data_IF_857569423094
#
_entry.id   IF_857569423094
#
_cell.length_a   1.000
_cell.length_b   1.000
_cell.length_c   1.000
_cell.angle_alpha   90.00
_cell.angle_beta   90.00
_cell.angle_gamma   90.00
#
_symmetry.space_group_name_H-M   'P 1'
#
loop_
_entity.id
_entity.type
_entity.pdbx_description
1 polymer ?
#
# COMPACT_ATOMS: atom_id res chain seq x y z
N UNK A 1 24.12 -48.58 22.42
CA UNK A 1 23.97 -47.06 22.79
C UNK A 1 25.55 -46.53 23.02
N UNK A 2 25.96 -45.68 22.67
CA UNK A 2 27.44 -45.03 23.14
C UNK A 2 27.27 -43.69 23.80
N UNK A 3 27.88 -43.34 24.95
CA UNK A 3 27.30 -42.04 25.33
C UNK A 3 28.91 -41.13 24.64
N UNK A 4 28.49 -39.89 24.54
CA UNK A 4 29.65 -38.82 23.75
C UNK A 4 30.46 -38.59 25.08
N UNK A 5 31.75 -38.35 24.43
CA UNK A 5 33.01 -38.47 25.72
C UNK A 5 32.31 -36.61 25.82
N UNK A 6 32.34 -36.10 25.15
CA UNK A 6 32.03 -34.08 25.56
C UNK A 6 31.06 -33.86 26.39
N UNK A 7 29.59 -34.41 25.83
CA UNK A 7 28.53 -33.57 26.38
C UNK A 7 27.27 -34.95 26.99
N UNK A 8 28.08 -36.22 27.40
CA UNK A 8 27.69 -36.96 27.64
C UNK A 8 26.31 -37.76 26.78
N UNK A 9 25.81 -36.79 26.14
CA UNK A 9 24.71 -37.51 25.14
C UNK A 9 24.39 -38.81 24.80
N UNK A 10 23.38 -39.87 24.46
CA UNK A 10 23.55 -41.38 24.28
C UNK A 10 23.07 -41.27 22.70
N UNK A 11 23.80 -41.58 22.20
CA UNK A 11 23.83 -42.05 20.83
C UNK A 11 23.86 -43.30 20.23
N UNK A 12 23.35 -43.52 19.31
CA UNK A 12 23.10 -44.82 18.56
C UNK A 12 24.36 -45.33 18.10
N UNK A 13 24.96 -46.64 18.11
CA UNK A 13 26.17 -47.09 17.89
C UNK A 13 26.51 -46.93 16.33
N UNK A 14 25.89 -46.79 15.73
CA UNK A 14 26.17 -46.34 14.46
C UNK A 14 26.29 -44.77 14.15
N UNK A 15 26.20 -44.13 14.72
CA UNK A 15 26.38 -42.65 14.64
C UNK A 15 27.54 -42.45 14.60
N UNK A 16 27.71 -41.39 13.71
CA UNK A 16 29.39 -41.00 13.49
C UNK A 16 30.07 -39.69 14.19
N UNK A 17 28.95 -39.10 14.34
CA UNK A 17 28.99 -37.75 15.26
C UNK A 17 27.43 -37.91 16.39
N UNK A 18 27.77 -37.48 17.32
CA UNK A 18 27.22 -36.77 18.44
C UNK A 18 25.58 -36.14 17.79
N UNK A 19 24.45 -36.74 18.38
CA UNK A 19 23.15 -35.43 17.96
C UNK A 19 23.24 -34.15 18.37
N UNK A 20 23.52 -34.69 19.88
CA UNK A 20 23.31 -33.60 21.00
C UNK A 20 24.71 -32.40 20.89
N UNK A 21 25.58 -32.40 20.34
CA UNK A 21 27.05 -31.18 20.25
C UNK A 21 27.41 -31.70 18.98
N UNK A 22 27.73 -32.34 18.26
CA UNK A 22 28.42 -32.49 16.76
C UNK A 22 29.50 -33.29 17.10
N UNK A 23 30.10 -33.38 18.13
CA UNK A 23 31.55 -34.10 18.28
C UNK A 23 31.15 -35.39 17.26
N UNK A 24 32.92 -35.65 17.02
CA UNK A 24 33.07 -36.71 16.02
C UNK A 24 33.48 -37.83 17.54
N UNK A 25 32.94 -39.23 16.75
CA UNK A 25 32.72 -40.12 18.08
C UNK A 25 33.55 -41.14 17.23
N UNK A 26 34.57 -41.66 17.70
CA UNK A 26 35.54 -43.14 17.35
C UNK A 26 35.02 -43.97 17.49
N UNK A 27 35.67 -44.49 16.13
CA UNK A 27 34.78 -46.09 15.66
C UNK A 27 35.30 -47.09 16.74
N UNK A 28 33.96 -48.25 17.01
CA UNK A 28 34.44 -49.49 17.40
C UNK A 28 35.04 -50.13 16.61
N UNK A 29 36.25 -50.56 17.25
CA UNK A 29 37.59 -51.46 16.82
C UNK A 29 36.91 -53.00 17.19
N UNK A 30 36.48 -53.56 16.38
CA UNK A 30 36.49 -55.48 16.70
C UNK A 30 37.14 -56.06 16.75
N UNK A 31 37.57 -56.54 17.85
CA UNK A 31 38.59 -57.34 18.34
C UNK A 31 38.62 -59.05 18.80
N UNK A 32 39.58 -59.61 17.25
CA UNK A 32 39.82 -60.64 17.73
C UNK A 32 41.10 -60.94 18.07
N UNK A 33 41.50 -62.36 19.17
CA UNK A 33 43.00 -62.01 19.92
C UNK A 33 43.97 -62.90 19.13
N UNK A 34 44.75 -62.66 19.98
CA UNK A 34 46.32 -62.82 20.24
C UNK A 34 46.62 -64.41 19.97
N UNK A 35 47.85 -65.13 20.15
CA UNK A 35 49.27 -64.90 21.08
C UNK A 35 50.67 -64.95 20.65
N UNK A 36 51.44 -64.62 21.99
CA UNK A 36 52.68 -64.09 21.82
C UNK A 36 53.72 -65.29 21.66
N UNK A 37 54.88 -65.39 21.44
CA UNK A 37 55.93 -65.57 21.44
C UNK A 37 57.08 -64.91 20.83
N UNK A 38 58.82 -65.57 21.24
CA UNK A 38 59.68 -64.40 21.64
C UNK A 38 60.79 -63.71 20.58
N UNK A 39 61.60 -62.90 20.95
CA UNK A 39 62.71 -62.25 19.88
C UNK A 39 63.92 -62.66 20.02
N UNK A 40 64.30 -62.89 18.42
CA UNK A 40 65.88 -62.99 18.52
C UNK A 40 66.36 -61.77 17.88
N UNK A 41 67.67 -61.21 18.11
CA UNK A 41 68.72 -60.15 17.69
C UNK A 41 69.22 -60.55 16.52
N UNK A 42 70.06 -59.12 16.36
CA UNK A 42 71.14 -59.09 15.09
C UNK A 42 70.18 -58.46 13.83
N UNK A 43 71.18 -57.49 13.32
CA UNK A 43 72.72 -57.07 12.89
C UNK A 43 72.50 -55.44 12.62
N UNK A 44 73.94 -54.63 13.21
CA UNK A 44 73.73 -53.59 12.83
C UNK A 44 74.71 -53.69 11.04
N UNK A 45 74.22 -52.47 10.60
CA UNK A 45 75.15 -52.90 8.43
C UNK A 45 74.39 -51.39 8.69
N UNK A 46 75.79 -51.07 8.09
CA UNK A 46 75.88 -49.13 7.83
C UNK A 46 75.34 -48.98 6.14
N UNK A 47 74.98 -47.50 6.96
CA UNK A 47 74.10 -46.41 5.72
C UNK A 47 74.62 -46.74 4.52
N UNK A 48 73.35 -46.30 3.63
CA UNK A 48 73.37 -45.16 2.55
C UNK A 48 72.73 -43.99 2.76
N UNK A 49 73.84 -42.90 2.48
CA UNK A 49 73.59 -41.45 2.65
C UNK A 49 72.19 -40.94 1.67
N UNK A 50 71.01 -40.25 2.54
CA UNK A 50 69.90 -39.94 1.83
C UNK A 50 70.20 -38.60 1.15
N UNK A 51 69.85 -38.15 0.25
CA UNK A 51 69.75 -37.06 -0.95
C UNK A 51 68.84 -35.85 0.17
N UNK A 52 69.48 -34.76 0.24
CA UNK A 52 68.78 -33.15 0.33
C UNK A 52 67.52 -32.96 0.41
N UNK A 53 66.86 -33.17 0.76
CA UNK A 53 65.05 -33.32 0.81
C UNK A 53 64.91 -31.81 0.27
N UNK A 54 64.18 -31.97 -1.14
CA UNK A 54 63.59 -30.59 -1.81
C UNK A 54 62.70 -29.72 -0.45
N UNK A 55 63.51 -28.26 -0.39
CA UNK A 55 62.91 -27.21 0.51
C UNK A 55 61.36 -27.39 0.02
N UNK A 56 60.79 -27.37 0.58
CA UNK A 56 59.11 -26.88 0.35
C UNK A 56 58.81 -25.88 0.21
N UNK A 57 59.11 -25.88 -1.05
CA UNK A 57 58.08 -25.00 -2.41
C UNK A 57 57.02 -23.48 -0.89
N UNK A 58 57.05 -22.66 -0.64
CA UNK A 58 56.35 -21.93 0.47
C UNK A 58 55.11 -22.06 -0.72
N UNK A 59 53.79 -22.42 0.06
CA UNK A 59 52.41 -22.85 -0.36
C UNK A 59 51.80 -21.12 -0.41
N UNK A 60 51.73 -20.33 -1.81
CA UNK A 60 50.53 -18.60 -1.37
C UNK A 60 49.74 -19.01 -1.10
N UNK A 61 49.17 -18.08 0.09
CA UNK A 61 47.92 -17.77 0.36
C UNK A 61 46.97 -17.28 -0.76
N UNK A 62 45.85 -18.05 -0.70
CA UNK A 62 44.11 -17.64 -1.21
C UNK A 62 44.45 -15.90 -0.39
N UNK A 63 43.77 -15.36 -1.34
CA UNK A 63 43.48 -13.79 -0.62
C UNK A 63 41.80 -13.90 -0.28
N UNK A 64 41.88 -13.34 0.99
CA UNK A 64 40.34 -13.70 1.57
C UNK A 64 39.25 -12.50 0.67
N UNK A 65 40.49 -11.49 0.41
CA UNK A 65 39.11 -10.38 0.00
C UNK A 65 38.76 -10.94 -2.09
N UNK A 66 39.37 -11.68 -2.21
CA UNK A 66 38.88 -12.50 -3.65
C UNK A 66 37.97 -13.17 -3.40
N UNK A 67 37.71 -14.07 -2.41
CA UNK A 67 36.27 -14.68 -2.08
C UNK A 67 35.28 -14.48 -1.35
N UNK A 68 35.61 -13.06 -0.36
CA UNK A 68 34.26 -11.89 -0.24
C UNK A 68 34.04 -11.58 -1.11
N UNK A 69 34.67 -11.24 -1.99
CA UNK A 69 33.94 -10.59 -3.23
C UNK A 69 33.16 -11.51 -3.92
N UNK A 70 33.29 -12.21 -4.52
CA UNK A 70 33.12 -13.78 -5.48
C UNK A 70 31.28 -14.14 -4.39
N UNK A 71 31.36 -14.38 -2.97
CA UNK A 71 30.30 -14.55 -2.17
C UNK A 71 29.24 -13.25 -1.84
N UNK A 72 29.91 -12.17 -1.91
CA UNK A 72 28.89 -11.16 -1.94
C UNK A 72 28.20 -10.95 -3.88
N UNK A 73 29.26 -10.83 -4.31
CA UNK A 73 28.44 -11.22 -5.59
C UNK A 73 27.07 -12.25 -5.74
N UNK A 74 27.04 -13.32 -5.13
CA UNK A 74 26.40 -14.25 -5.06
C UNK A 74 25.51 -14.05 -4.50
N UNK A 75 25.21 -13.26 -2.76
CA UNK A 75 24.18 -13.02 -2.45
C UNK A 75 23.58 -11.77 -2.74
N UNK A 76 23.53 -10.83 -4.00
CA UNK A 76 23.80 -9.90 -4.29
C UNK A 76 22.07 -10.40 -5.61
N UNK A 77 22.12 -11.58 -6.04
CA UNK A 77 21.39 -12.05 -6.79
C UNK A 77 19.69 -11.93 -6.43
N UNK A 78 19.87 -12.64 -5.33
CA UNK A 78 18.13 -12.57 -4.35
C UNK A 78 17.64 -11.31 -4.05
N UNK A 79 18.51 -10.08 -3.65
CA UNK A 79 18.41 -8.75 -3.33
C UNK A 79 18.35 -7.77 -4.05
N UNK A 80 18.00 -8.05 -5.83
CA UNK A 80 17.84 -7.09 -7.22
C UNK A 80 18.88 -6.02 -7.03
N UNK A 81 20.15 -6.38 -7.07
CA UNK A 81 21.03 -5.94 -7.38
C UNK A 81 22.04 -4.85 -6.55
N UNK A 82 20.82 -4.07 -5.27
CA UNK A 82 21.55 -3.24 -4.96
C UNK A 82 22.90 -3.67 -4.10
N UNK A 83 23.59 -4.53 -3.28
CA UNK A 83 24.65 -5.10 -2.65
C UNK A 83 25.68 -5.76 -4.37
N UNK A 84 25.27 -5.65 -5.64
CA UNK A 84 26.10 -5.67 -6.75
C UNK A 84 27.23 -4.55 -7.15
N UNK A 85 26.81 -3.61 -6.08
CA UNK A 85 28.15 -2.26 -6.35
C UNK A 85 28.91 -2.58 -5.34
N UNK A 86 28.68 -3.13 -4.39
CA UNK A 86 29.82 -3.50 -2.89
C UNK A 86 30.60 -4.74 -3.62
N UNK A 87 29.89 -5.90 -4.29
CA UNK A 87 30.88 -7.37 -4.68
C UNK A 87 31.84 -6.98 -5.74
N UNK A 88 31.17 -5.69 -6.39
CA UNK A 88 32.04 -5.21 -8.17
C UNK A 88 33.04 -4.74 -7.44
N UNK A 89 32.88 -3.42 -6.35
CA UNK A 89 34.33 -2.72 -5.37
C UNK A 89 35.56 -3.97 -4.49
N UNK A 90 35.22 -4.95 -4.16
CA UNK A 90 35.57 -5.92 -3.41
C UNK A 90 36.59 -6.81 -4.28
N UNK A 91 35.41 -7.62 -5.40
CA UNK A 91 36.14 -8.00 -6.14
C UNK A 91 37.39 -7.13 -7.39
N UNK A 92 37.30 -6.32 -7.42
CA UNK A 92 38.05 -5.35 -7.99
C UNK A 92 39.71 -5.06 -6.84
N UNK A 93 39.31 -4.74 -5.40
CA UNK A 93 40.11 -4.20 -4.80
C UNK A 93 41.21 -5.90 -4.77
N UNK A 94 40.24 -6.98 -4.50
CA UNK A 94 40.42 -8.26 -4.52
C UNK A 94 41.59 -8.62 -5.28
N UNK A 95 41.64 -7.97 -6.91
CA UNK A 95 42.45 -8.67 -7.86
C UNK A 95 43.35 -7.90 -8.15
N UNK A 96 43.37 -6.45 -7.43
CA UNK A 96 44.63 -5.57 -7.34
C UNK A 96 45.70 -6.10 -6.20
N UNK A 97 45.09 -6.49 -5.33
CA UNK A 97 45.67 -7.21 -4.29
C UNK A 97 46.29 -8.49 -4.15
N UNK A 98 45.93 -9.25 -4.93
CA UNK A 98 46.68 -10.53 -5.38
C UNK A 98 47.25 -10.64 -6.53
N UNK A 99 46.96 -9.28 -7.45
CA UNK A 99 48.23 -9.31 -8.28
C UNK A 99 49.62 -8.67 -8.09
N UNK A 100 49.30 -7.70 -6.65
CA UNK A 100 50.76 -7.24 -5.99
C UNK A 100 51.24 -7.71 -5.26
N UNK A 101 50.23 -8.94 -4.40
CA UNK A 101 51.30 -9.98 -3.41
C UNK A 101 51.25 -11.25 -3.64
N UNK A 102 51.03 -11.57 -5.11
CA UNK A 102 51.18 -12.91 -5.71
C UNK A 102 50.33 -13.91 -5.10
N UNK A 103 49.46 -13.56 -4.63
CA UNK A 103 48.21 -14.66 -3.91
C UNK A 103 47.61 -15.18 -5.28
N UNK A 104 46.97 -16.59 -5.02
CA UNK A 104 46.31 -17.44 -5.34
C UNK A 104 44.71 -17.01 -5.22
N UNK A 105 43.76 -16.94 -6.00
CA UNK A 105 42.10 -16.52 -6.18
C UNK A 105 42.08 -15.75 -7.30
N UNK A 106 43.01 -15.24 -8.29
CA UNK A 106 42.93 -14.33 -9.35
C UNK A 106 41.19 -14.82 -9.54
N UNK A 107 40.88 -16.29 -10.20
CA UNK A 107 39.73 -16.85 -10.86
C UNK A 107 38.64 -16.31 -10.18
N UNK A 108 38.43 -16.36 -8.72
CA UNK A 108 37.38 -16.09 -8.24
C UNK A 108 37.29 -14.38 -8.15
N UNK A 109 37.94 -13.56 -8.24
CA UNK A 109 38.00 -12.07 -8.45
C UNK A 109 37.43 -11.51 -9.69
N UNK A 110 37.88 -12.65 -10.46
CA UNK A 110 37.17 -12.02 -12.27
C UNK A 110 36.11 -13.00 -12.12
N UNK A 111 35.69 -14.06 -11.40
CA UNK A 111 33.86 -14.61 -11.29
C UNK A 111 33.56 -13.30 -11.00
N UNK A 112 33.88 -12.64 -9.77
CA UNK A 112 32.72 -12.04 -9.18
C UNK A 112 32.65 -10.88 -9.78
N UNK A 113 33.56 -10.18 -10.42
CA UNK A 113 33.53 -9.13 -11.62
C UNK A 113 32.49 -9.33 -12.47
N UNK A 114 32.75 -10.40 -13.47
CA UNK A 114 31.48 -11.30 -14.13
C UNK A 114 30.24 -10.92 -13.64
N UNK A 115 30.48 -11.85 -12.50
CA UNK A 115 28.60 -11.83 -11.81
C UNK A 115 28.10 -10.53 -11.59
N UNK A 116 28.68 -9.74 -10.78
CA UNK A 116 28.28 -8.20 -10.90
C UNK A 116 27.79 -7.32 -11.75
N UNK A 117 28.61 -7.75 -12.83
CA UNK A 117 28.55 -6.88 -13.95
C UNK A 117 27.26 -7.29 -14.66
N UNK A 118 27.09 -8.67 -15.19
CA UNK A 118 25.80 -9.10 -15.56
C UNK A 118 24.03 -8.92 -14.68
N UNK A 119 24.48 -9.16 -13.41
CA UNK A 119 23.72 -8.88 -12.17
C UNK A 119 23.22 -7.16 -12.30
N UNK A 120 23.94 -6.49 -12.70
CA UNK A 120 24.04 -5.21 -12.73
C UNK A 120 23.30 -4.70 -13.91
N UNK A 121 24.27 -5.28 -15.04
CA UNK A 121 23.16 -5.14 -16.31
C UNK A 121 21.53 -5.92 -16.30
N UNK A 122 21.54 -6.73 -15.69
CA UNK A 122 19.62 -7.38 -15.75
C UNK A 122 19.54 -6.43 -14.96
N UNK A 123 19.85 -5.88 -13.76
CA UNK A 123 18.68 -5.22 -12.82
C UNK A 123 18.63 -3.42 -13.82
N UNK A 124 19.77 -3.16 -14.41
CA UNK A 124 19.18 -2.15 -15.02
C UNK A 124 17.87 -2.29 -16.54
N UNK A 125 18.48 -3.71 -17.18
CA UNK A 125 17.62 -4.04 -17.63
C UNK A 125 15.84 -4.45 -17.09
N UNK A 126 15.67 -4.70 -16.38
CA UNK A 126 14.82 -4.93 -15.13
C UNK A 126 13.88 -3.71 -14.72
N UNK A 127 14.99 -2.27 -14.50
CA UNK A 127 14.37 -1.05 -13.83
C UNK A 127 14.05 -0.56 -15.10
N UNK A 128 14.73 -0.34 -16.41
CA UNK A 128 13.69 0.17 -17.56
C UNK A 128 12.57 -0.40 -17.94
N UNK A 129 12.65 -2.01 -17.65
CA UNK A 129 11.12 -2.55 -18.13
C UNK A 129 9.73 -2.58 -17.65
N UNK A 130 10.63 -2.22 -16.21
CA UNK A 130 9.68 -2.11 -15.30
C UNK A 130 9.20 -0.28 -15.17
N UNK A 131 10.17 0.49 -15.90
CA UNK A 131 9.65 2.26 -15.87
C UNK A 131 9.18 2.19 -16.70
N UNK A 132 9.48 1.62 -18.29
CA UNK A 132 8.50 1.39 -19.23
C UNK A 132 7.51 1.08 -18.98
N UNK A 133 7.04 -0.27 -18.54
CA UNK A 133 5.60 -0.77 -17.79
C UNK A 133 5.11 0.33 -17.36
N UNK A 134 5.69 0.79 -16.20
CA UNK A 134 5.01 1.83 -15.05
C UNK A 134 4.12 2.83 -15.95
N UNK A 135 4.88 3.28 -17.03
CA UNK A 135 4.15 4.48 -17.59
C UNK A 135 2.52 3.96 -18.19
N UNK A 136 2.71 3.02 -18.75
CA UNK A 136 1.37 2.51 -19.27
C UNK A 136 0.05 2.25 -18.20
N UNK A 137 0.82 1.78 -16.74
CA UNK A 137 0.09 1.79 -15.32
C UNK A 137 -0.14 3.21 -15.39
N UNK A 138 0.50 4.09 -14.84
CA UNK A 138 0.04 5.20 -14.83
C UNK A 138 -0.49 6.38 -15.16
N UNK A 139 -0.61 5.96 -16.72
CA UNK A 139 -1.50 6.41 -17.83
C UNK A 139 -2.68 5.97 -17.44
N UNK A 140 -3.02 4.31 -17.41
CA UNK A 140 -4.51 4.06 -16.88
C UNK A 140 -4.73 3.92 -15.65
N UNK A 141 -4.30 3.98 -14.40
CA UNK A 141 -4.65 4.31 -12.98
C UNK A 141 -3.81 5.66 -12.41
N UNK A 142 -3.59 6.38 -13.06
CA UNK A 142 -2.96 8.02 -12.51
C UNK A 142 -4.20 8.84 -12.55
N UNK A 143 -4.83 8.86 -14.06
CA UNK A 143 -6.04 9.75 -14.26
C UNK A 143 -6.53 9.87 -13.33
N UNK A 144 -7.68 8.44 -13.23
CA UNK A 144 -8.75 8.69 -12.19
C UNK A 144 -7.76 9.00 -10.18
N UNK A 145 -7.10 8.43 -10.22
CA UNK A 145 -6.70 8.91 -9.04
C UNK A 145 -6.28 10.47 -8.78
N UNK A 146 -5.47 11.37 -9.92
CA UNK A 146 -5.13 12.67 -10.15
C UNK A 146 -6.84 13.46 -9.93
N UNK A 147 -7.60 12.42 -10.73
CA UNK A 147 -9.11 13.41 -10.89
C UNK A 147 -9.77 13.12 -9.31
N UNK A 148 -9.91 12.06 -8.47
CA UNK A 148 -10.50 12.02 -7.29
C UNK A 148 -9.82 13.12 -6.57
N UNK A 149 -8.49 12.88 -6.46
CA UNK A 149 -7.83 14.12 -6.06
C UNK A 149 -8.57 15.59 -6.19
N UNK A 150 -8.00 16.04 -6.84
CA UNK A 150 -9.05 17.41 -7.83
C UNK A 150 -9.77 17.52 -7.48
N UNK A 151 -11.22 16.30 -7.51
CA UNK A 151 -12.40 16.36 -7.22
C UNK A 151 -12.51 17.76 -5.78
N UNK A 152 -11.81 16.35 -5.16
CA UNK A 152 -12.09 16.31 -3.51
C UNK A 152 -11.20 17.79 -2.85
N UNK A 153 -10.16 17.86 -3.19
CA UNK A 153 -9.46 19.28 -3.47
C UNK A 153 -10.25 20.89 -3.39
N UNK A 154 -11.16 20.50 -4.60
CA UNK A 154 -11.93 21.44 -5.04
C UNK A 154 -12.81 21.83 -4.46
N UNK A 155 -13.67 21.24 -3.28
CA UNK A 155 -14.62 21.06 -2.28
C UNK A 155 -14.07 21.52 -0.93
N UNK A 156 -12.84 20.69 -0.33
CA UNK A 156 -12.22 20.90 0.54
C UNK A 156 -12.42 22.08 0.69
N UNK A 157 -12.10 23.53 0.09
CA UNK A 157 -12.02 24.89 0.89
C UNK A 157 -13.20 25.40 0.44
N UNK A 158 -14.41 25.07 0.35
CA UNK A 158 -15.69 25.31 0.33
C UNK A 158 -16.26 25.45 1.67
N UNK A 159 -17.27 26.61 1.90
CA UNK A 159 -18.45 25.85 2.77
C UNK A 159 -19.42 26.10 2.19
N UNK A 160 -19.37 24.79 1.87
CA UNK A 160 -21.01 24.46 1.06
C UNK A 160 -22.26 24.60 1.89
N UNK A 161 -22.27 24.60 3.05
CA UNK A 161 -22.97 24.79 4.23
C UNK A 161 -23.96 26.30 3.94
N UNK A 162 -22.74 27.32 4.12
CA UNK A 162 -22.74 28.66 3.97
C UNK A 162 -23.21 28.97 2.57
N UNK A 163 -22.68 28.27 1.71
CA UNK A 163 -23.44 28.72 0.03
C UNK A 163 -24.79 28.22 0.05
N UNK A 164 -24.99 27.16 0.19
CA UNK A 164 -26.77 26.49 0.15
C UNK A 164 -26.94 27.72 1.37
N UNK A 165 -27.16 28.14 2.26
CA UNK A 165 -28.26 28.67 3.03
C UNK A 165 -28.09 30.59 2.45
N UNK A 166 -27.22 30.88 1.55
CA UNK A 166 -27.63 32.01 1.49
C UNK A 166 -27.73 32.63 0.08
N UNK A 167 -27.76 31.10 -0.40
CA UNK A 167 -28.38 31.22 -1.92
C UNK A 167 -30.20 30.96 -1.68
N UNK A 168 -30.80 31.34 -3.16
CA UNK A 168 -32.01 30.59 -3.79
C UNK A 168 -32.10 29.83 -4.65
N UNK A 169 -32.68 28.47 -4.16
CA UNK A 169 -32.41 27.66 -5.34
C UNK A 169 -33.63 26.94 -5.86
N UNK A 170 -34.04 27.51 -7.29
CA UNK A 170 -34.78 26.80 -8.53
C UNK A 170 -34.49 25.39 -8.81
N UNK A 171 -35.71 24.84 -8.89
CA UNK A 171 -35.58 23.54 -9.34
C UNK A 171 -36.16 23.27 -10.94
N UNK A 172 -34.61 23.26 -11.43
CA UNK A 172 -34.90 23.47 -12.76
C UNK A 172 -35.91 23.11 -13.74
N UNK A 173 -36.53 22.24 -13.60
CA UNK A 173 -37.37 21.97 -14.71
C UNK A 173 -38.82 21.96 -14.52
N UNK A 174 -39.39 22.73 -13.15
CA UNK A 174 -40.75 22.75 -12.57
C UNK A 174 -40.66 24.51 -12.20
N UNK A 175 -39.72 24.65 -11.66
CA UNK A 175 -39.81 26.03 -11.65
C UNK A 175 -40.45 26.47 -10.49
N UNK A 176 -40.73 25.29 -8.95
CA UNK A 176 -40.35 25.54 -7.76
C UNK A 176 -38.89 26.41 -6.97
N UNK A 177 -39.45 26.54 -6.06
CA UNK A 177 -38.56 27.78 -5.67
C UNK A 177 -38.36 27.39 -3.97
N UNK A 178 -37.47 27.46 -3.59
CA UNK A 178 -36.64 27.16 -2.24
C UNK A 178 -35.82 28.17 -1.72
N UNK A 179 -36.34 28.73 -0.42
CA UNK A 179 -36.11 29.94 -0.13
C UNK A 179 -35.34 29.87 1.42
N UNK A 180 -34.15 30.13 1.19
CA UNK A 180 -34.09 30.18 2.98
C UNK A 180 -33.55 31.25 3.60
N UNK A 181 -34.72 31.77 4.71
CA UNK A 181 -35.07 33.01 5.44
C UNK A 181 -33.89 33.00 7.23
N UNK A 182 -34.14 34.92 7.45
CA UNK A 182 -32.83 34.33 8.87
C UNK A 182 -33.97 33.73 9.43
N UNK A 183 -33.15 33.29 10.61
CA UNK A 183 -33.34 32.41 11.42
C UNK A 183 -33.83 30.78 11.60
N UNK A 184 -33.10 29.58 10.53
CA UNK A 184 -33.24 28.98 10.01
C UNK A 184 -34.60 28.62 9.60
N UNK A 185 -35.38 29.35 9.14
CA UNK A 185 -36.57 29.24 8.47
C UNK A 185 -36.43 29.58 6.66
N UNK A 186 -37.76 28.46 6.06
CA UNK A 186 -37.85 28.60 4.90
C UNK A 186 -39.21 28.57 4.51
N UNK A 187 -38.84 29.29 2.86
CA UNK A 187 -40.28 28.82 1.92
C UNK A 187 -39.98 27.91 1.16
N UNK A 188 -40.84 26.93 0.12
CA UNK A 188 -40.69 26.43 -0.95
C UNK A 188 -42.15 26.49 -1.80
N UNK A 189 -41.66 27.59 -2.37
CA UNK A 189 -42.58 27.87 -3.43
C UNK A 189 -43.10 26.89 -4.68
N UNK A 190 -44.54 26.43 -4.72
CA UNK A 190 -44.98 25.92 -5.76
C UNK A 190 -44.45 26.48 -8.00
N UNK A 191 -44.51 27.50 -7.30
CA UNK A 191 -44.03 28.40 -8.89
C UNK A 191 -42.94 29.63 -8.01
N UNK A 192 -41.84 29.70 -8.95
CA UNK A 192 -40.95 31.10 -9.04
C UNK A 192 -41.59 32.01 -9.69
N UNK A 193 -41.29 33.13 -9.18
CA UNK A 193 -41.68 34.23 -9.08
C UNK A 193 -43.40 34.55 -9.32
N UNK A 194 -43.70 34.08 -8.34
CA UNK A 194 -45.25 33.89 -8.07
C UNK A 194 -45.31 34.04 -6.71
N UNK A 195 -45.54 34.67 -6.20
CA UNK A 195 -45.59 35.07 -4.41
C UNK A 195 -47.40 35.01 -3.90
N UNK A 196 -48.10 34.73 -4.62
CA UNK A 196 -49.01 33.99 -4.30
C UNK A 196 -49.77 32.84 -4.66
N UNK A 197 -48.26 32.34 -5.28
CA UNK A 197 -48.52 30.73 -5.35
C UNK A 197 -48.57 29.20 -3.86
N UNK A 198 -48.94 28.72 -3.85
CA UNK A 198 -48.58 27.77 -2.68
C UNK A 198 -47.41 27.43 -2.27
N UNK A 199 -47.20 27.55 -0.99
CA UNK A 199 -46.39 26.97 -0.97
C UNK A 199 -45.76 26.10 0.88
N UNK A 200 -44.82 25.81 1.28
CA UNK A 200 -44.45 25.08 2.27
C UNK A 200 -43.71 26.13 2.94
N UNK A 201 -43.67 26.23 4.17
CA UNK A 201 -42.64 27.34 5.42
C UNK A 201 -42.71 26.31 6.55
N UNK A 202 -41.33 26.59 7.70
CA UNK A 202 -41.06 25.65 8.64
C UNK A 202 -39.48 26.15 9.09
N UNK A 203 -39.03 25.11 9.62
CA UNK A 203 -37.34 25.04 9.86
C UNK A 203 -36.46 24.40 8.81
N UNK A 204 -35.34 24.34 9.06
CA UNK A 204 -34.95 23.76 8.39
C UNK A 204 -33.23 23.10 9.16
N UNK A 205 -32.32 22.33 8.72
CA UNK A 205 -31.11 21.86 9.29
C UNK A 205 -30.50 21.56 7.60
N UNK A 206 -29.21 21.82 7.99
CA UNK A 206 -28.16 21.49 6.83
C UNK A 206 -26.65 20.83 6.88
N UNK A 207 -26.54 19.72 6.94
CA UNK A 207 -25.56 19.11 7.17
C UNK A 207 -24.84 18.89 5.52
N UNK A 208 -23.08 18.53 5.65
CA UNK A 208 -21.91 18.66 4.38
C UNK A 208 -21.42 17.86 5.40
N UNK A 209 -21.02 16.65 4.17
CA UNK A 209 -19.42 15.94 4.34
C UNK A 209 -20.33 14.97 5.17
N UNK A 210 -18.83 14.71 5.88
CA UNK A 210 -18.86 13.26 6.99
C UNK A 210 -20.66 13.62 8.14
N UNK A 211 -20.68 14.76 8.86
CA UNK A 211 -21.80 15.23 9.28
C UNK A 211 -23.25 14.85 8.71
N UNK A 212 -23.37 15.03 7.49
CA UNK A 212 -24.71 14.46 6.64
C UNK A 212 -24.26 13.00 6.64
N UNK A 213 -23.06 12.33 6.07
CA UNK A 213 -23.25 10.88 6.39
C UNK A 213 -23.76 10.17 7.49
N UNK A 214 -23.41 10.49 8.66
CA UNK A 214 -23.67 10.24 9.78
C UNK A 214 -25.05 10.42 10.07
N UNK A 215 -25.67 11.74 10.20
CA UNK A 215 -26.83 12.24 10.17
C UNK A 215 -27.99 11.33 9.03
N UNK A 216 -27.29 10.96 8.13
CA UNK A 216 -28.26 10.03 7.30
C UNK A 216 -28.05 9.01 7.93
N UNK A 217 -27.28 8.54 8.13
CA UNK A 217 -27.21 6.67 8.81
C UNK A 217 -27.57 6.48 9.62
N UNK A 218 -27.58 7.61 10.72
CA UNK A 218 -28.11 7.21 12.37
C UNK A 218 -29.18 7.98 12.62
N UNK A 219 -29.30 9.30 12.26
CA UNK A 219 -30.69 10.17 12.90
C UNK A 219 -32.07 9.21 11.42
N UNK A 220 -31.03 9.43 10.77
CA UNK A 220 -32.20 8.93 9.05
C UNK A 220 -32.34 7.30 9.23
N UNK A 221 -32.27 6.69 10.00
CA UNK A 221 -32.11 5.22 9.91
C UNK A 221 -33.21 4.56 9.58
N UNK A 222 -34.44 5.56 9.85
CA UNK A 222 -35.64 4.86 9.33
C UNK A 222 -36.24 4.78 7.82
N UNK A 223 -35.18 5.85 6.88
CA UNK A 223 -35.48 5.74 5.46
C UNK A 223 -34.30 4.76 5.36
N UNK A 224 -33.85 3.69 5.65
CA UNK A 224 -32.96 2.67 5.21
C UNK A 224 -31.76 2.80 4.54
N UNK A 225 -31.44 4.26 4.65
CA UNK A 225 -29.91 4.16 3.90
C UNK A 225 -28.81 3.87 4.68
N UNK A 226 -27.92 3.29 4.26
CA UNK A 226 -26.45 3.24 5.26
C UNK A 226 -25.58 3.97 4.74
N UNK A 227 -24.53 4.09 5.88
CA UNK A 227 -23.20 4.53 5.56
C UNK A 227 -22.68 3.87 4.15
N UNK A 228 -22.44 2.45 4.17
CA UNK A 228 -22.03 1.68 3.11
C UNK A 228 -22.99 1.97 1.43
N UNK A 229 -23.92 1.96 1.62
CA UNK A 229 -24.59 2.97 0.63
C UNK A 229 -24.45 3.71 0.28
N UNK A 230 -24.23 5.14 0.63
CA UNK A 230 -23.47 6.26 0.18
C UNK A 230 -22.20 6.15 -0.15
N UNK A 231 -20.86 5.67 0.47
CA UNK A 231 -19.73 5.25 0.04
C UNK A 231 -19.89 4.43 -1.17
N UNK A 232 -20.88 3.36 -1.75
CA UNK A 232 -20.86 2.82 -2.68
C UNK A 232 -21.34 4.12 -3.62
N UNK A 233 -22.69 4.87 -3.58
CA UNK A 233 -22.80 5.98 -4.11
C UNK A 233 -21.58 6.90 -4.63
N UNK A 234 -21.16 7.15 -3.95
CA UNK A 234 -19.84 8.12 -3.84
C UNK A 234 -18.68 7.69 -4.80
N UNK A 235 -18.51 6.37 -4.87
CA UNK A 235 -17.16 5.88 -5.55
C UNK A 235 -17.77 5.85 -6.93
N UNK A 236 -19.79 5.56 -7.18
CA UNK A 236 -19.97 5.15 -8.55
C UNK A 236 -19.42 6.35 -9.60
N UNK A 237 -20.17 7.65 -9.45
CA UNK A 237 -19.60 8.94 -9.75
C UNK A 237 -18.52 9.97 -9.27
N UNK A 238 -17.82 10.30 -10.40
CA UNK A 238 -16.74 11.03 -10.37
C UNK A 238 -16.51 12.76 -9.66
N UNK A 239 -18.04 12.93 -9.98
CA UNK A 239 -17.73 14.15 -9.60
C UNK A 239 -18.27 14.39 -8.12
N UNK A 240 -18.79 13.18 -7.64
CA UNK A 240 -19.16 13.27 -6.02
C UNK A 240 -17.90 12.90 -4.88
N UNK A 241 -17.75 13.17 -4.27
CA UNK A 241 -16.98 12.67 -2.97
C UNK A 241 -18.00 13.28 -1.24
N UNK A 242 -17.11 13.13 -0.17
CA UNK A 242 -17.43 13.00 0.89
C UNK A 242 -17.47 14.76 1.17
N UNK A 243 -16.47 15.47 0.95
CA UNK A 243 -16.87 16.71 0.94
C UNK A 243 -17.80 17.76 0.23
N UNK A 244 -18.78 16.91 -0.68
CA UNK A 244 -19.70 17.98 -1.65
C UNK A 244 -21.17 16.63 -1.56
N UNK A 245 -20.79 15.94 -0.17
CA UNK A 245 -22.18 14.66 0.18
C UNK A 245 -23.31 16.16 0.85
N UNK A 246 -24.05 16.11 0.87
CA UNK A 246 -24.99 16.97 1.44
C UNK A 246 -26.45 16.25 2.02
N UNK A 247 -26.64 16.65 3.32
CA UNK A 247 -28.45 16.50 3.62
C UNK A 247 -28.95 17.90 4.41
N UNK A 248 -30.18 18.31 3.33
CA UNK A 248 -31.05 19.16 3.58
C UNK A 248 -32.39 18.80 4.02
N UNK A 249 -32.63 18.91 5.22
CA UNK A 249 -33.92 18.31 6.56
C UNK A 249 -34.91 19.35 6.33
N UNK A 250 -35.74 19.61 5.66
CA UNK A 250 -37.27 20.34 5.82
C UNK A 250 -37.94 20.22 6.79
N UNK A 251 -38.23 20.40 7.92
CA UNK A 251 -39.60 20.07 8.80
C UNK A 251 -40.73 21.35 8.54
N UNK A 252 -41.54 20.91 7.98
CA UNK A 252 -42.56 21.30 7.12
C UNK A 252 -43.62 22.09 8.30
N UNK A 253 -44.08 23.26 8.31
CA UNK A 253 -44.54 23.34 10.00
C UNK A 253 -45.93 23.79 9.17
N UNK A 254 -46.17 24.00 8.10
CA UNK A 254 -47.18 24.64 7.34
C UNK A 254 -47.59 24.38 5.99
N UNK A 255 -48.27 24.06 5.37
CA UNK A 255 -48.44 23.91 3.74
C UNK A 255 -49.93 25.34 3.41
N UNK A 256 -49.27 25.90 2.82
CA UNK A 256 -49.95 27.63 2.59
C UNK A 256 -50.85 27.23 1.21
N UNK A 257 -51.91 26.94 1.24
CA UNK A 257 -52.89 26.97 -0.01
C UNK A 257 -53.87 28.01 -0.24
N UNK A 258 -54.08 29.16 -0.79
CA UNK A 258 -55.04 30.33 -0.74
C UNK A 258 -55.10 30.84 0.70
N UNK A 259 -53.80 30.87 1.34
CA UNK A 259 -53.96 31.63 2.62
C UNK A 259 -54.36 30.85 3.32
N UNK A 260 -54.60 29.41 3.68
CA UNK A 260 -54.83 28.66 4.80
C UNK A 260 -54.21 27.46 5.00
N UNK A 261 -53.51 27.21 5.71
CA UNK A 261 -52.95 26.30 6.21
C UNK A 261 -53.44 24.66 6.04
N UNK A 262 -53.32 23.99 4.72
CA UNK A 262 -53.64 22.55 4.88
C UNK A 262 -52.69 21.22 5.61
N UNK A 263 -51.91 21.71 6.33
CA UNK A 263 -50.93 20.85 6.67
C UNK A 263 -51.65 20.47 8.33
N UNK A 264 -52.00 18.82 8.74
CA UNK A 264 -52.29 18.87 9.36
C UNK A 264 -51.47 18.71 11.43
N UNK A 265 -50.50 18.24 10.40
CA UNK A 265 -49.10 17.89 11.60
C UNK A 265 -47.70 18.35 10.63
N UNK A 266 -46.60 18.64 11.99
CA UNK A 266 -45.35 18.56 10.79
C UNK A 266 -45.02 17.60 10.00
N UNK A 267 -44.32 17.59 9.07
CA UNK A 267 -43.97 16.52 8.23
C UNK A 267 -42.26 17.13 7.70
N UNK A 268 -41.30 16.20 8.31
CA UNK A 268 -40.35 16.23 8.00
C UNK A 268 -39.65 16.24 6.81
N UNK A 269 -39.09 16.41 5.74
CA UNK A 269 -38.65 16.19 4.54
C UNK A 269 -36.96 16.27 4.08
N UNK A 270 -36.78 15.10 4.22
CA UNK A 270 -34.91 15.17 3.98
C UNK A 270 -35.10 14.92 2.28
N UNK A 271 -33.52 15.37 2.33
CA UNK A 271 -32.95 15.65 0.64
C UNK A 271 -31.54 15.40 1.03
N UNK A 272 -31.32 13.97 0.26
CA UNK A 272 -29.50 13.75 -0.26
C UNK A 272 -29.45 13.83 -1.07
N UNK A 273 -27.42 14.01 -1.42
CA UNK A 273 -26.95 14.04 -2.76
C UNK A 273 -25.67 15.02 -2.64
N UNK A 274 -25.85 15.70 -3.70
CA UNK A 274 -23.60 16.39 -3.83
C UNK A 274 -24.83 17.56 -3.94
N UNK A 275 -23.80 18.82 -3.84
CA UNK A 275 -23.32 19.85 -4.59
C UNK A 275 -22.56 19.85 -5.73
N UNK A 276 -22.92 20.25 -6.61
CA UNK A 276 -21.66 19.48 -7.56
C UNK A 276 -21.07 21.92 -8.06
N UNK A 277 -20.11 21.86 -8.67
CA UNK A 277 -19.58 22.71 -9.24
C UNK A 277 -19.13 22.41 -10.43
N UNK A 278 -19.68 23.22 -11.20
CA UNK A 278 -18.66 23.32 -12.84
C UNK A 278 -18.17 24.43 -13.72
N UNK A 279 -17.16 24.57 -13.62
CA UNK A 279 -16.62 25.84 -13.78
C UNK A 279 -17.28 27.20 -12.76
N UNK A 280 -18.02 28.07 -13.86
CA UNK A 280 -19.00 29.03 -13.08
C UNK A 280 -20.14 28.89 -12.51
N UNK A 281 -21.02 27.78 -13.10
CA UNK A 281 -21.94 27.03 -12.49
C UNK A 281 -21.84 26.24 -11.15
N UNK A 282 -22.88 26.21 -10.44
CA UNK A 282 -23.28 25.41 -9.33
C UNK A 282 -24.68 24.88 -9.50
N UNK A 283 -24.66 23.57 -8.05
CA UNK A 283 -26.30 23.08 -8.17
C UNK A 283 -26.14 22.41 -7.58
N UNK A 284 -27.38 21.66 -6.66
CA UNK A 284 -27.90 20.46 -6.30
C UNK A 284 -28.25 19.72 -6.60
N UNK A 285 -27.76 18.30 -6.78
CA UNK A 285 -28.10 17.27 -6.91
C UNK A 285 -28.84 16.15 -5.82
N UNK A 286 -29.95 16.39 -5.67
CA UNK A 286 -30.35 15.68 -4.53
C UNK A 286 -31.41 14.92 -4.48
N UNK A 287 -32.49 14.15 -3.75
CA UNK A 287 -33.24 12.89 -3.51
C UNK A 287 -34.09 12.76 -2.87
N UNK A 288 -35.44 13.48 -2.68
CA UNK A 288 -36.00 13.36 -2.09
C UNK A 288 -36.14 12.40 -1.43
N UNK A 289 -36.32 11.78 0.30
CA UNK A 289 -36.26 10.65 0.60
C UNK A 289 -37.73 10.19 0.79
N UNK A 290 -38.57 10.95 0.95
CA UNK A 290 -40.16 11.09 1.30
C UNK A 290 -40.37 9.77 -0.14
N UNK A 291 -40.46 10.38 -1.13
CA UNK A 291 -40.87 10.07 -2.50
C UNK A 291 -39.93 9.44 -3.24
N UNK A 292 -38.40 9.33 -2.78
CA UNK A 292 -37.37 8.40 -3.39
C UNK A 292 -37.72 9.44 -5.05
N UNK A 293 -38.04 10.77 -5.17
CA UNK A 293 -37.38 11.46 -6.51
C UNK A 293 -36.40 11.86 -6.46
N UNK A 294 -35.50 12.20 -7.50
CA UNK A 294 -34.44 12.89 -7.98
C UNK A 294 -35.11 14.81 -8.24
N UNK A 295 -34.27 15.58 -8.18
CA UNK A 295 -34.41 17.06 -7.97
C UNK A 295 -33.25 17.46 -8.20
N UNK A 296 -33.19 18.70 -9.44
CA UNK A 296 -31.79 19.31 -9.53
C UNK A 296 -31.88 20.61 -9.26
N UNK A 297 -31.61 21.47 -8.00
CA UNK A 297 -32.01 22.99 -7.94
C UNK A 297 -30.40 23.66 -8.50
N UNK A 298 -31.11 24.93 -9.07
CA UNK A 298 -29.62 25.72 -9.22
C UNK A 298 -30.36 26.89 -8.74
N UNK A 299 -29.04 27.64 -8.68
CA UNK A 299 -29.04 28.92 -7.69
C UNK A 299 -30.08 30.10 -9.03
N UNK A 300 -30.74 30.81 -7.88
CA UNK A 300 -31.40 31.70 -8.53
C UNK A 300 -31.06 32.46 -10.07
N UNK A 301 -29.68 33.28 -9.55
CA UNK A 301 -29.19 33.62 -10.35
C UNK A 301 -28.69 32.93 -11.67
N UNK A 302 -27.79 32.11 -11.74
CA UNK A 302 -28.33 31.13 -12.61
C UNK A 302 -29.56 30.52 -13.28
N UNK A 303 -31.00 30.20 -12.66
CA UNK A 303 -31.92 29.82 -13.89
C UNK A 303 -32.23 30.83 -14.44
N UNK A 304 -32.29 30.35 -15.79
CA UNK A 304 -33.16 30.44 -17.42
C UNK A 304 -34.41 30.40 -17.38
N UNK A 305 -35.40 30.75 -17.32
CA UNK A 305 -36.85 30.73 -17.41
C UNK A 305 -36.96 30.40 -19.14
#
# INVERSE_FOLDING_TARGET
MRKCSNCGFDNDDSSKFCVGCGAVLPEAVSTVATPVAPAPQVKVEAAPSQPAAPRAAATSKTSGLCIAGFVVSIISIPLIGIPAIIGLILSICGLGAANKKNLKGKGFAIAGIIISILTGLLFILVVVLTALGMNEFFDEYGEDIVREVETRSEYEDLNIKKIIKNENWVLERQGSYLVFESGNRFRYYETYGDDDSSYYEGTYEIYVGRDAIEYVSEDLEEYGVTEEEIEELLAADKDYCEENFVCIVLNNESCMVDGVNTLDEEVMTPYIGNYLVDGDESGLDLTNMNQATHVYFVPEDQYDD
#
